data_IF_344214937489
#
_entry.id   IF_344214937489
#
_cell.length_a   1.000
_cell.length_b   1.000
_cell.length_c   1.000
_cell.angle_alpha   90.00
_cell.angle_beta   90.00
_cell.angle_gamma   90.00
#
_symmetry.space_group_name_H-M   'P 1'
#
loop_
_entity.id
_entity.type
_entity.pdbx_description
1 polymer ?
#
# COMPACT_ATOMS: atom_id res chain seq x y z
N UNK A 1 11.94 -6.91 3.14
CA UNK A 1 10.63 -6.84 3.14
C UNK A 1 10.12 -5.59 2.73
N UNK A 2 10.33 -4.73 1.73
CA UNK A 2 10.13 -3.66 1.08
C UNK A 2 9.38 -4.08 -0.35
N UNK A 3 9.61 -4.84 -1.04
CA UNK A 3 8.94 -5.05 -2.03
C UNK A 3 7.06 -5.30 -1.86
N UNK A 4 6.98 -6.13 -0.58
CA UNK A 4 5.45 -6.42 -0.39
C UNK A 4 4.64 -5.49 0.15
N UNK A 5 5.21 -4.40 0.66
CA UNK A 5 4.44 -3.29 0.81
C UNK A 5 4.30 -2.59 0.07
N UNK A 6 5.43 -2.14 -1.39
CA UNK A 6 4.95 -1.06 -2.65
C UNK A 6 4.08 -2.22 -3.24
N UNK A 7 4.15 -3.86 -3.34
CA UNK A 7 2.97 -4.36 -4.25
C UNK A 7 1.70 -4.20 -3.55
N UNK A 8 1.64 -4.17 -2.21
CA UNK A 8 0.35 -3.97 -1.65
C UNK A 8 -0.34 -2.65 -1.43
N UNK A 9 0.37 -1.34 -1.83
CA UNK A 9 0.14 -0.07 -1.95
C UNK A 9 -0.42 -0.16 -3.41
N UNK A 10 0.41 -0.37 -4.64
CA UNK A 10 0.14 -0.44 -5.70
C UNK A 10 -1.51 -1.10 -6.02
N UNK A 11 -1.69 -2.34 -4.98
CA UNK A 11 -2.59 -3.42 -5.12
C UNK A 11 -3.92 -2.27 -4.81
N UNK A 12 -3.42 -1.97 -3.58
CA UNK A 12 -4.74 -0.82 -3.27
C UNK A 12 -5.45 0.42 -4.12
N UNK A 13 -4.18 0.63 -4.99
CA UNK A 13 -4.95 1.46 -6.28
C UNK A 13 -5.75 0.78 -7.88
N UNK A 14 -5.56 -0.20 -7.40
CA UNK A 14 -6.03 -1.37 -8.18
C UNK A 14 -4.98 -1.80 -9.80
N UNK A 15 -3.96 -1.81 -9.14
CA UNK A 15 -2.66 -2.05 -9.96
C UNK A 15 -2.42 -3.61 -9.54
N UNK A 16 -2.82 -4.79 -10.39
CA UNK A 16 -2.54 -6.08 -10.11
C UNK A 16 -2.09 -6.46 -11.23
N UNK A 17 -1.31 -7.84 -11.20
CA UNK A 17 -0.81 -8.28 -12.12
C UNK A 17 0.45 -7.86 -12.65
N UNK A 18 0.91 -6.70 -12.32
CA UNK A 18 1.98 -5.80 -12.49
C UNK A 18 3.31 -6.22 -11.83
N UNK A 19 4.63 -6.86 -13.03
CA UNK A 19 6.02 -7.03 -11.71
C UNK A 19 6.52 -5.86 -11.00
N UNK A 20 6.84 -5.99 -10.35
CA UNK A 20 7.72 -5.39 -8.86
C UNK A 20 9.05 -5.86 -8.86
N UNK A 21 9.97 -4.89 -9.72
CA UNK A 21 11.83 -5.55 -9.36
C UNK A 21 12.35 -5.15 -7.86
N UNK A 22 12.91 -5.87 -7.24
CA UNK A 22 13.23 -5.36 -6.36
C UNK A 22 14.62 -5.59 -6.16
N UNK A 23 15.93 -4.70 -5.85
CA UNK A 23 17.41 -4.64 -5.51
C UNK A 23 17.30 -5.51 -4.05
N UNK A 24 18.13 -6.41 -4.03
CA UNK A 24 18.64 -6.45 -2.37
C UNK A 24 20.43 -6.84 -2.77
N UNK A 25 21.23 -6.28 -2.39
CA UNK A 25 22.41 -6.08 -2.02
C UNK A 25 23.28 -6.58 -0.98
N UNK A 26 24.27 -7.26 -1.13
CA UNK A 26 25.25 -7.52 -0.28
C UNK A 26 26.38 -6.89 -0.46
N UNK A 27 27.31 -5.86 0.12
CA UNK A 27 28.13 -5.17 -0.91
C UNK A 27 28.22 -5.39 -2.23
N UNK A 28 29.21 -6.02 -2.74
CA UNK A 28 29.40 -5.62 -4.47
C UNK A 28 28.22 -6.85 -4.99
N UNK A 29 27.68 -7.72 -4.26
CA UNK A 29 26.67 -8.81 -4.96
C UNK A 29 25.34 -8.41 -4.49
N UNK A 30 24.65 -7.71 -5.85
CA UNK A 30 22.93 -7.43 -6.05
C UNK A 30 22.63 -8.75 -6.86
N UNK A 31 21.00 -9.14 -6.50
CA UNK A 31 20.00 -9.76 -6.96
C UNK A 31 18.95 -9.05 -6.93
N UNK A 32 18.18 -9.23 -7.94
CA UNK A 32 16.91 -8.75 -8.39
C UNK A 32 15.99 -9.84 -7.82
N UNK A 33 14.94 -9.35 -7.30
CA UNK A 33 13.83 -10.23 -7.04
C UNK A 33 12.42 -9.58 -7.71
N UNK A 34 11.68 -10.16 -8.32
CA UNK A 34 10.61 -9.97 -8.99
C UNK A 34 9.24 -10.14 -7.77
N UNK A 35 8.33 -9.13 -7.66
CA UNK A 35 6.92 -10.02 -7.09
C UNK A 35 5.91 -9.02 -8.10
N UNK A 36 4.83 -10.03 -8.11
CA UNK A 36 3.48 -9.38 -8.19
C UNK A 36 2.06 -9.43 -7.56
N UNK A 37 1.01 -9.13 -7.29
CA UNK A 37 -0.02 -9.56 -6.79
C UNK A 37 -1.15 -9.99 -7.78
N UNK A 38 -1.43 -11.33 -8.03
CA UNK A 38 -2.31 -11.92 -8.60
C UNK A 38 -3.81 -11.82 -8.87
N UNK A 39 -4.35 -11.19 -9.92
CA UNK A 39 -6.03 -10.96 -9.67
C UNK A 39 -6.72 -12.01 -9.44
N UNK A 40 -6.43 -13.06 -9.84
CA UNK A 40 -6.52 -14.17 -9.57
C UNK A 40 -6.95 -14.63 -8.73
N UNK A 41 -5.70 -14.68 -8.17
CA UNK A 41 -5.62 -15.25 -6.46
C UNK A 41 -5.41 -14.64 -5.48
N UNK A 42 -5.82 -13.20 -5.56
CA UNK A 42 -5.53 -11.96 -4.54
C UNK A 42 -4.16 -12.56 -3.27
N UNK A 43 -3.58 -12.99 -4.09
CA UNK A 43 -2.41 -13.65 -3.48
C UNK A 43 -0.38 -12.84 -4.06
N UNK A 44 0.13 -12.35 -2.87
CA UNK A 44 1.23 -11.73 -3.68
C UNK A 44 2.10 -13.06 -4.02
N UNK A 45 3.02 -13.00 -5.37
CA UNK A 45 3.56 -13.91 -5.63
C UNK A 45 5.20 -13.18 -5.65
N UNK A 46 6.44 -13.85 -5.32
CA UNK A 46 7.59 -13.18 -5.20
C UNK A 46 8.47 -14.10 -5.63
N UNK A 47 9.02 -14.30 -6.58
CA UNK A 47 10.10 -15.15 -7.24
C UNK A 47 11.86 -14.71 -6.61
N UNK A 48 11.97 -15.85 -5.56
CA UNK A 48 13.58 -15.86 -5.04
C UNK A 48 14.00 -16.87 -5.69
N UNK A 49 13.57 -17.80 -6.33
CA UNK A 49 14.45 -19.22 -7.04
C UNK A 49 15.06 -18.96 -7.66
N UNK A 50 15.88 -19.24 -7.88
CA UNK A 50 17.40 -18.91 -9.11
C UNK A 50 17.37 -17.78 -9.62
N UNK A 51 17.79 -16.65 -8.96
CA UNK A 51 17.61 -15.61 -8.99
C UNK A 51 18.95 -14.83 -9.60
N UNK A 52 19.06 -14.17 -11.13
CA UNK A 52 20.30 -13.59 -11.30
C UNK A 52 20.93 -12.78 -10.39
N UNK A 53 22.07 -13.39 -9.90
CA UNK A 53 23.03 -12.09 -9.12
C UNK A 53 24.06 -11.54 -10.29
N UNK A 54 24.50 -10.32 -9.57
CA UNK A 54 25.23 -9.77 -10.16
C UNK A 54 26.13 -8.88 -9.51
N UNK A 55 27.56 -9.17 -9.41
CA UNK A 55 28.68 -8.94 -9.15
C UNK A 55 29.25 -7.55 -9.83
N UNK A 56 29.16 -6.47 -8.99
CA UNK A 56 29.04 -5.12 -9.21
C UNK A 56 30.77 -4.58 -9.63
N UNK A 57 31.46 -5.44 -8.78
CA UNK A 57 32.97 -5.88 -8.93
C UNK A 57 33.47 -6.26 -10.51
N UNK A 58 32.58 -7.26 -11.03
CA UNK A 58 32.81 -7.29 -12.41
C UNK A 58 32.52 -6.66 -13.42
N UNK A 59 33.74 -5.99 -14.14
CA UNK A 59 33.19 -5.07 -15.32
C UNK A 59 31.93 -6.09 -16.26
N UNK A 60 32.01 -7.22 -16.55
CA UNK A 60 31.18 -7.78 -16.85
C UNK A 60 29.80 -7.84 -16.18
N UNK A 61 29.86 -8.35 -15.36
CA UNK A 61 28.38 -8.36 -14.81
C UNK A 61 28.06 -6.76 -14.35
N UNK A 62 28.53 -5.89 -14.30
CA UNK A 62 27.90 -5.06 -14.29
C UNK A 62 27.35 -4.12 -15.30
N UNK A 63 28.16 -3.91 -16.79
CA UNK A 63 27.56 -4.15 -17.98
C UNK A 63 26.39 -4.67 -17.73
N UNK A 64 25.93 -6.36 -17.97
CA UNK A 64 24.87 -6.75 -17.93
C UNK A 64 24.02 -6.01 -16.78
N UNK A 65 24.25 -5.83 -15.51
CA UNK A 65 23.34 -5.60 -14.54
C UNK A 65 22.56 -3.74 -14.89
N UNK A 66 23.87 -3.12 -15.96
CA UNK A 66 22.94 -1.87 -16.24
C UNK A 66 22.74 -2.03 -17.62
N UNK A 67 22.59 -2.94 -18.29
CA UNK A 67 21.54 -3.45 -19.57
C UNK A 67 20.34 -3.96 -18.81
N UNK A 68 19.89 -4.49 -17.77
CA UNK A 68 18.79 -5.13 -17.18
C UNK A 68 18.34 -3.71 -16.67
N UNK A 69 18.73 -2.96 -16.24
CA UNK A 69 18.21 -1.57 -15.46
C UNK A 69 17.89 -0.97 -16.72
N UNK A 70 18.40 -0.56 -18.10
CA UNK A 70 17.85 -0.01 -19.29
C UNK A 70 16.37 -0.93 -19.70
N UNK A 71 16.33 -2.05 -19.46
CA UNK A 71 15.07 -2.81 -19.91
C UNK A 71 13.87 -2.46 -18.90
N UNK A 72 14.23 -2.36 -17.78
CA UNK A 72 13.57 -1.75 -16.69
C UNK A 72 12.43 -0.32 -17.09
N UNK A 73 13.30 0.60 -17.74
CA UNK A 73 12.74 1.80 -18.07
C UNK A 73 11.43 1.80 -18.56
N UNK A 74 11.36 0.74 -19.49
CA UNK A 74 9.84 0.36 -20.45
C UNK A 74 8.58 0.10 -19.06
N UNK A 75 9.09 -0.89 -18.63
CA UNK A 75 8.20 -1.11 -17.24
C UNK A 75 7.68 0.09 -16.57
N UNK A 76 8.70 1.13 -16.22
CA UNK A 76 8.95 1.90 -15.19
C UNK A 76 7.50 3.04 -15.56
N UNK A 77 8.05 3.24 -17.40
CA UNK A 77 7.14 4.04 -17.68
C UNK A 77 5.63 3.52 -17.92
N UNK A 78 5.42 2.24 -18.41
CA UNK A 78 4.13 1.62 -17.99
C UNK A 78 3.40 2.27 -16.74
N UNK A 79 4.24 1.65 -15.77
CA UNK A 79 3.49 1.59 -14.06
C UNK A 79 3.48 3.43 -14.08
N UNK A 80 4.22 4.48 -14.37
CA UNK A 80 3.43 5.85 -14.27
C UNK A 80 2.64 5.82 -14.92
N UNK A 81 2.03 5.73 -15.95
CA UNK A 81 1.00 6.04 -16.67
C UNK A 81 -0.19 5.33 -16.19
N UNK A 82 -0.02 3.73 -15.84
CA UNK A 82 -1.09 3.16 -14.90
C UNK A 82 -1.26 3.60 -13.67
N UNK A 83 -0.48 4.53 -13.15
CA UNK A 83 -0.55 5.04 -11.48
C UNK A 83 -1.54 6.30 -11.86
N UNK A 84 -0.63 7.03 -13.13
CA UNK A 84 -1.34 8.38 -13.02
C UNK A 84 -2.67 8.18 -13.68
N UNK A 85 -3.46 7.67 -13.95
CA UNK A 85 -4.67 7.05 -14.56
C UNK A 85 -5.52 6.04 -13.28
N UNK A 86 -5.09 5.39 -12.36
CA UNK A 86 -5.44 4.95 -11.55
C UNK A 86 -5.37 6.29 -10.11
N UNK A 87 -4.47 6.93 -10.34
CA UNK A 87 -4.78 8.65 -9.58
C UNK A 87 -5.95 9.45 -10.14
N UNK A 88 -6.19 9.79 -11.36
CA UNK A 88 -6.98 10.54 -12.01
C UNK A 88 -8.51 9.36 -11.43
N UNK A 89 -8.97 8.33 -11.67
CA UNK A 89 -9.92 7.91 -11.66
C UNK A 89 -10.20 7.68 -9.72
N UNK A 90 -9.31 7.74 -9.58
CA UNK A 90 -9.47 7.15 -7.97
C UNK A 90 -9.55 8.72 -7.31
N UNK A 91 -9.59 9.96 -7.44
CA UNK A 91 -9.80 11.25 -7.49
C UNK A 91 -11.22 11.26 -7.78
N UNK A 92 -12.08 10.70 -7.18
CA UNK A 92 -13.36 10.53 -6.38
C UNK A 92 -12.82 11.43 -5.64
N UNK A 93 -12.81 13.13 -5.32
CA UNK A 93 -13.19 13.98 -4.48
C UNK A 93 -13.62 13.84 -3.34
N UNK A 94 -14.54 13.01 -2.95
CA UNK A 94 -15.11 12.68 -1.82
C UNK A 94 -14.20 11.16 -0.88
N UNK A 95 -13.58 10.86 -1.73
CA UNK A 95 -12.50 9.59 -0.72
C UNK A 95 -11.31 10.79 0.12
N UNK A 96 -10.53 11.25 -0.91
CA UNK A 96 -9.79 12.61 -0.54
C UNK A 96 -10.27 12.96 1.17
N UNK A 97 -11.61 13.48 1.02
CA UNK A 97 -12.31 14.20 1.78
C UNK A 97 -12.59 13.50 3.27
N UNK A 98 -12.75 12.10 2.87
CA UNK A 98 -13.17 11.35 4.55
C UNK A 98 -11.81 11.34 4.99
N UNK A 99 -10.47 11.30 4.38
CA UNK A 99 -9.20 11.77 5.06
C UNK A 99 -8.26 12.60 5.34
N UNK A 100 -9.30 13.29 5.46
CA UNK A 100 -8.66 15.19 6.15
C UNK A 100 -8.86 14.54 7.67
N UNK A 101 -7.62 15.61 7.87
CA UNK A 101 -7.90 16.04 9.65
C UNK A 101 -8.95 16.13 9.80
N UNK A 102 -9.61 17.38 9.62
CA UNK A 102 -11.14 17.62 9.94
C UNK A 102 -12.09 16.50 9.88
N UNK A 103 -12.40 15.05 9.02
CA UNK A 103 -13.14 14.40 8.62
C UNK A 103 -12.96 13.48 10.16
N UNK A 104 -11.73 13.20 10.46
CA UNK A 104 -11.15 12.50 11.57
C UNK A 104 -11.46 13.12 12.96
N UNK A 105 -11.54 14.47 12.52
CA UNK A 105 -12.28 15.75 13.75
C UNK A 105 -13.33 15.31 14.02
N UNK A 106 -14.47 15.21 12.73
CA UNK A 106 -15.44 15.14 12.90
C UNK A 106 -16.25 13.67 13.50
N UNK A 107 -15.70 12.64 12.89
CA UNK A 107 -15.50 11.87 13.43
C UNK A 107 -15.96 11.16 14.67
N UNK A 108 -14.37 11.85 15.75
CA UNK A 108 -14.16 11.71 17.05
C UNK A 108 -15.30 12.86 17.71
N UNK A 109 -15.55 13.55 17.28
CA UNK A 109 -16.65 14.87 17.89
C UNK A 109 -18.11 14.15 18.04
N UNK A 110 -18.29 12.83 16.86
CA UNK A 110 -19.68 12.69 16.75
C UNK A 110 -20.13 11.04 17.52
N UNK A 111 -18.45 10.46 17.35
CA UNK A 111 -18.35 9.31 18.18
C UNK A 111 -18.68 9.76 20.15
N UNK A 112 -17.98 10.83 20.41
CA UNK A 112 -17.78 11.27 21.21
C UNK A 112 -19.39 11.72 21.89
N UNK A 113 -20.25 12.84 21.05
CA UNK A 113 -21.32 12.89 21.27
C UNK A 113 -22.74 11.84 21.49
N UNK A 114 -22.34 10.93 20.75
CA UNK A 114 -23.14 9.43 20.62
C UNK A 114 -22.95 8.51 21.99
N UNK A 115 -21.10 9.10 22.86
CA UNK A 115 -20.88 8.49 23.49
C UNK A 115 -21.51 9.30 24.68
N UNK A 116 -21.44 10.29 24.90
CA UNK A 116 -22.21 11.12 26.10
C UNK A 116 -23.51 11.02 26.17
N UNK A 117 -24.39 11.11 24.91
CA UNK A 117 -25.57 11.22 25.11
C UNK A 117 -25.92 9.18 25.62
N UNK A 118 -25.35 8.44 25.17
CA UNK A 118 -25.43 7.27 25.91
C UNK A 118 -25.25 7.27 27.66
N UNK A 119 -24.27 8.42 27.82
CA UNK A 119 -24.05 7.91 29.39
C UNK A 119 -25.37 8.93 30.22
N UNK A 120 -25.61 9.98 29.24
CA UNK A 120 -26.47 10.83 29.88
C UNK A 120 -28.16 9.66 30.21
N UNK A 121 -28.66 8.98 29.00
CA UNK A 121 -29.15 8.00 29.07
C UNK A 121 -29.67 6.99 29.77
N UNK A 122 -28.17 6.48 30.71
CA UNK A 122 -28.13 5.43 31.62
C UNK A 122 -28.12 6.46 33.22
N UNK A 123 -28.26 7.30 33.17
CA UNK A 123 -27.84 8.28 34.80
C UNK A 123 -29.60 8.31 34.73
N UNK A 124 -30.04 8.90 33.86
CA UNK A 124 -31.57 9.49 33.76
C UNK A 124 -32.53 7.70 34.19
N UNK A 125 -32.16 6.80 33.46
CA UNK A 125 -32.77 5.24 33.52
C UNK A 125 -32.52 5.28 35.15
N UNK A 126 -31.21 5.32 35.52
CA UNK A 126 -30.79 4.22 36.79
C UNK A 126 -31.38 5.90 38.06
N UNK A 127 -31.49 6.93 37.66
CA UNK A 127 -32.35 7.82 38.67
C UNK A 127 -34.16 7.87 38.54
N UNK A 128 -34.48 7.42 37.53
CA UNK A 128 -35.65 7.20 37.66
C UNK A 128 -36.56 5.76 38.15
N UNK A 129 -35.19 4.79 38.86
CA UNK A 129 -35.96 3.40 39.06
C UNK A 129 -35.37 3.50 40.37
N UNK A 130 -34.98 5.06 41.54
CA UNK A 130 -34.76 4.86 42.92
C UNK A 130 -35.96 5.43 43.60
N UNK A 131 -36.22 6.44 43.15
CA UNK A 131 -37.77 7.44 43.14
C UNK A 131 -38.97 6.29 43.48
N UNK A 132 -39.12 5.32 42.74
CA UNK A 132 -40.66 4.26 42.57
C UNK A 132 -40.50 3.35 43.78
N UNK A 133 -39.15 2.97 44.97
CA UNK A 133 -39.25 2.21 45.79
C UNK A 133 -39.74 2.65 47.39
#
# INVERSE_FOLDING_TARGET
MYIMSVISFYSSLGIENFPFYCLVASGTLGAILIGWKSSKHRQIYLLERNVQTFEISSPIQAFHFATFLLRLRDNQKELKEQVQEKLNDNLDTKRLTEWTKSAQIAEFEATHAEATLAAEGNTTATSAVILRA
#
